data_IF_529618044876
#
_entry.id   IF_529618044876
#
_cell.length_a   1.000
_cell.length_b   1.000
_cell.length_c   1.000
_cell.angle_alpha   90.00
_cell.angle_beta   90.00
_cell.angle_gamma   90.00
#
_symmetry.space_group_name_H-M   'P 1'
#
loop_
_entity.id
_entity.type
_entity.pdbx_description
1 polymer ?
#
# COMPACT_ATOMS: atom_id res chain seq x y z
N UNK A 1 -18.60 1.88 4.51
CA UNK A 1 -18.12 2.95 5.70
C UNK A 1 -16.47 3.23 5.76
N UNK A 2 -15.56 3.84 5.48
CA UNK A 2 -14.20 3.59 5.78
C UNK A 2 -14.25 3.69 7.27
N UNK A 3 -13.72 2.46 7.83
CA UNK A 3 -13.48 2.63 9.70
C UNK A 3 -12.60 3.83 10.15
N UNK A 4 -12.78 4.70 10.70
CA UNK A 4 -12.18 6.02 11.48
C UNK A 4 -10.86 5.48 12.16
N UNK A 5 -10.07 6.11 11.51
CA UNK A 5 -8.27 5.73 11.92
C UNK A 5 -8.58 6.00 13.73
N UNK A 6 -8.81 5.52 14.36
CA UNK A 6 -8.77 5.93 16.04
C UNK A 6 -7.91 5.53 16.73
N UNK A 7 -7.00 6.62 17.42
CA UNK A 7 -5.50 5.90 18.20
C UNK A 7 -5.94 5.20 19.62
N UNK A 8 -5.72 3.96 18.88
CA UNK A 8 -6.17 2.65 19.63
C UNK A 8 -5.36 2.43 20.71
N UNK A 9 -4.44 3.24 21.30
CA UNK A 9 -3.54 2.89 22.52
C UNK A 9 -3.75 3.60 23.74
N UNK A 10 -5.50 3.75 23.71
CA UNK A 10 -6.24 4.58 24.80
C UNK A 10 -7.59 3.97 25.46
N UNK A 11 -7.46 2.87 24.73
CA UNK A 11 -9.22 2.40 25.19
C UNK A 11 -8.36 0.68 25.76
N UNK A 12 -9.47 -0.09 26.15
CA UNK A 12 -8.90 -1.70 26.30
C UNK A 12 -9.22 -2.18 25.09
N UNK A 13 -8.64 -3.14 24.80
CA UNK A 13 -9.02 -4.20 23.88
C UNK A 13 -10.82 -4.86 23.84
N UNK A 14 -11.38 -4.70 24.66
CA UNK A 14 -12.79 -5.13 25.27
C UNK A 14 -13.71 -4.16 24.39
N UNK A 15 -13.40 -2.65 24.89
CA UNK A 15 -14.03 -1.44 24.13
C UNK A 15 -13.58 -1.36 22.85
N UNK A 16 -12.33 -1.88 22.21
CA UNK A 16 -12.35 -1.61 20.75
C UNK A 16 -12.92 -3.10 20.15
N UNK A 17 -13.24 -4.08 20.92
CA UNK A 17 -14.14 -5.11 20.53
C UNK A 17 -15.53 -4.71 19.74
N UNK A 18 -16.07 -4.26 21.20
CA UNK A 18 -17.63 -3.63 20.67
C UNK A 18 -17.63 -3.02 19.66
N UNK A 19 -16.71 -2.06 20.01
CA UNK A 19 -16.88 -0.62 19.20
C UNK A 19 -16.70 -1.23 17.66
N UNK A 20 -16.17 -2.00 17.32
CA UNK A 20 -15.58 -2.91 15.72
C UNK A 20 -17.04 -3.63 15.46
N UNK A 21 -17.54 -4.64 16.30
CA UNK A 21 -18.31 -5.54 16.56
C UNK A 21 -19.39 -4.83 15.65
N UNK A 22 -19.94 -3.84 15.70
CA UNK A 22 -20.97 -2.72 15.67
C UNK A 22 -20.86 -2.65 13.78
N UNK A 23 -19.59 -2.66 13.33
CA UNK A 23 -19.66 -2.72 12.04
C UNK A 23 -19.51 -3.40 10.89
N UNK A 24 -19.41 -4.70 11.91
CA UNK A 24 -19.28 -5.91 11.01
C UNK A 24 -20.55 -7.08 11.24
N UNK A 25 -21.12 -7.43 10.12
CA UNK A 25 -22.39 -8.21 10.58
C UNK A 25 -21.89 -9.41 9.91
N UNK A 26 -21.76 -10.36 9.29
CA UNK A 26 -21.38 -11.57 8.69
C UNK A 26 -19.97 -11.65 7.87
N UNK A 27 -19.35 -12.96 7.73
CA UNK A 27 -18.52 -13.36 6.72
C UNK A 27 -18.74 -13.78 5.70
N UNK A 28 -18.25 -13.68 4.35
CA UNK A 28 -18.50 -14.10 2.96
C UNK A 28 -19.78 -15.07 3.10
N UNK A 29 -18.59 -16.76 3.96
CA UNK A 29 -18.81 -18.07 4.63
C UNK A 29 -20.55 -17.53 4.83
N UNK A 30 -21.04 -16.56 5.42
CA UNK A 30 -21.95 -16.56 6.17
C UNK A 30 -23.20 -15.65 5.77
N UNK A 31 -22.88 -15.04 4.62
CA UNK A 31 -23.84 -14.02 4.15
C UNK A 31 -24.75 -14.86 3.18
N UNK A 32 -25.67 -14.07 3.34
CA UNK A 32 -27.09 -14.94 2.52
C UNK A 32 -27.76 -13.27 1.94
N UNK A 33 -28.06 -13.43 0.69
CA UNK A 33 -28.26 -12.50 -0.40
C UNK A 33 -29.59 -12.29 0.16
N UNK A 34 -30.30 -13.28 0.47
CA UNK A 34 -31.75 -12.87 0.11
C UNK A 34 -32.46 -12.21 1.74
N UNK A 35 -31.70 -12.73 2.70
CA UNK A 35 -31.45 -11.97 4.15
C UNK A 35 -31.21 -10.32 4.34
N UNK A 36 -30.08 -10.27 3.51
CA UNK A 36 -29.51 -8.82 2.97
C UNK A 36 -30.53 -8.02 2.28
N UNK A 37 -30.81 -8.40 1.15
CA UNK A 37 -31.65 -7.92 0.37
C UNK A 37 -33.40 -7.48 1.06
N UNK A 38 -33.59 -8.31 1.92
CA UNK A 38 -34.68 -7.96 2.97
C UNK A 38 -34.72 -6.56 3.98
N UNK A 39 -33.17 -6.86 4.84
CA UNK A 39 -33.00 -6.05 5.53
C UNK A 39 -32.12 -4.67 4.52
N UNK A 40 -31.12 -4.82 3.92
CA UNK A 40 -31.02 -3.69 3.79
C UNK A 40 -31.51 -3.01 2.75
N UNK A 41 -32.16 -1.61 2.65
CA UNK A 41 -32.77 -0.89 1.20
C UNK A 41 -31.92 -0.86 0.35
N UNK A 42 -32.24 -0.82 -1.08
CA UNK A 42 -31.77 -0.28 -2.01
C UNK A 42 -30.97 0.32 -2.18
N UNK A 43 -31.19 1.64 -1.91
CA UNK A 43 -30.66 3.15 -1.57
C UNK A 43 -29.19 2.89 -0.51
N UNK A 44 -28.79 2.18 -0.32
CA UNK A 44 -28.11 1.65 1.12
C UNK A 44 -26.88 0.61 0.95
N UNK A 45 -27.38 0.35 -0.22
CA UNK A 45 -26.26 -0.91 -0.41
C UNK A 45 -25.58 -0.61 -1.66
N UNK A 46 -24.05 -1.21 -1.19
CA UNK A 46 -23.09 -0.87 -2.12
C UNK A 46 -22.23 -2.15 -2.16
N UNK A 47 -22.25 -2.82 -3.58
CA UNK A 47 -22.04 -3.90 -3.92
C UNK A 47 -20.49 -3.77 -4.76
N UNK A 48 -19.44 -3.99 -4.42
CA UNK A 48 -18.10 -3.59 -5.38
C UNK A 48 -17.47 -4.80 -5.22
N UNK A 49 -16.63 -4.43 -6.05
CA UNK A 49 -15.18 -5.56 -6.35
C UNK A 49 -13.99 -5.11 -5.57
N UNK A 50 -13.41 -5.56 -4.67
CA UNK A 50 -12.02 -4.93 -3.84
C UNK A 50 -10.89 -6.06 -4.09
N UNK A 51 -9.76 -5.41 -3.57
CA UNK A 51 -8.64 -6.48 -3.90
C UNK A 51 -8.27 -6.93 -1.93
N UNK A 52 -8.22 -8.14 -1.77
CA UNK A 52 -8.12 -8.36 -0.38
C UNK A 52 -6.23 -8.41 -0.50
N UNK A 53 -5.90 -7.06 0.69
CA UNK A 53 -4.70 -7.11 0.79
C UNK A 53 -4.07 -7.55 2.23
N UNK A 54 -5.04 -7.99 2.77
CA UNK A 54 -4.63 -9.32 4.35
C UNK A 54 -6.29 -10.20 4.69
N UNK A 55 -5.35 -11.16 5.17
CA UNK A 55 -6.29 -11.67 5.90
C UNK A 55 -6.42 -11.96 7.18
N UNK A 56 -7.45 -12.07 8.22
CA UNK A 56 -7.22 -13.02 9.66
C UNK A 56 -7.95 -14.21 9.92
N UNK A 57 -7.28 -15.14 9.78
CA UNK A 57 -7.94 -16.36 10.48
C UNK A 57 -8.12 -16.27 11.92
N UNK A 58 -9.26 -17.24 12.64
CA UNK A 58 -9.51 -17.54 13.30
C UNK A 58 -10.06 -19.20 13.24
N UNK A 59 -8.81 -20.22 13.85
CA UNK A 59 -9.46 -21.32 13.98
C UNK A 59 -10.05 -22.13 14.66
N UNK A 60 -9.69 -21.09 16.22
CA UNK A 60 -10.22 -21.73 17.07
C UNK A 60 -9.79 -22.97 17.89
N UNK A 61 -9.75 -23.80 17.99
CA UNK A 61 -8.90 -24.99 18.74
C UNK A 61 -9.37 -26.68 18.00
N UNK A 62 -9.60 -25.90 17.02
CA UNK A 62 -9.69 -27.43 15.58
C UNK A 62 -8.59 -27.74 15.41
N UNK A 63 -7.45 -26.77 15.41
CA UNK A 63 -6.47 -28.00 15.23
C UNK A 63 -5.48 -28.26 16.20
N UNK A 64 -5.40 -27.36 17.45
CA UNK A 64 -4.85 -27.74 18.98
C UNK A 64 -5.82 -29.39 19.58
N UNK A 65 -6.75 -29.43 19.52
CA UNK A 65 -7.65 -30.91 19.25
C UNK A 65 -7.06 -32.12 18.55
N UNK A 66 -6.94 -31.47 17.31
CA UNK A 66 -6.22 -32.87 16.87
C UNK A 66 -4.51 -32.85 17.22
N UNK A 67 -4.12 -31.90 17.53
CA UNK A 67 -2.66 -31.90 18.39
C UNK A 67 -2.64 -32.88 19.59
N UNK A 68 -4.10 -32.87 20.15
CA UNK A 68 -3.86 -32.74 21.81
C UNK A 68 -3.26 -31.61 22.52
N UNK A 69 -3.10 -30.24 22.28
CA UNK A 69 -2.33 -29.19 22.06
C UNK A 69 -3.57 -28.59 23.25
N UNK A 70 -3.17 -28.65 24.67
CA UNK A 70 -4.12 -28.01 25.93
C UNK A 70 -3.07 -27.65 26.87
N UNK A 71 -3.57 -26.44 27.41
CA UNK A 71 -3.07 -25.45 29.02
C UNK A 71 -3.64 -26.24 30.12
N UNK A 72 -3.23 -26.09 31.29
CA UNK A 72 -3.79 -26.23 32.56
C UNK A 72 -4.37 -24.33 33.00
N UNK A 73 -5.23 -24.25 32.88
CA UNK A 73 -5.38 -22.98 33.17
C UNK A 73 -6.11 -23.10 35.37
N UNK A 74 -6.10 -22.13 35.51
CA UNK A 74 -6.47 -21.33 36.81
C UNK A 74 -7.88 -22.69 37.46
N UNK A 75 -7.34 -22.81 38.66
CA UNK A 75 -8.39 -24.09 38.92
C UNK A 75 -8.32 -25.43 38.76
N UNK A 76 -7.22 -25.76 37.63
CA UNK A 76 -6.64 -27.25 37.20
C UNK A 76 -7.47 -27.58 36.36
N UNK A 77 -8.68 -27.10 35.64
CA UNK A 77 -9.07 -26.73 34.01
C UNK A 77 -7.78 -26.69 33.21
N UNK A 78 -8.37 -27.65 32.13
CA UNK A 78 -7.80 -27.69 31.22
C UNK A 78 -8.88 -27.56 29.73
N UNK A 79 -7.65 -26.85 29.21
CA UNK A 79 -8.60 -25.90 27.57
C UNK A 79 -7.54 -25.92 26.12
N UNK A 80 -7.77 -26.49 25.15
CA UNK A 80 -7.06 -26.40 24.01
C UNK A 80 -6.33 -24.89 23.87
N UNK A 81 -5.39 -25.06 23.07
CA UNK A 81 -4.90 -23.39 22.66
C UNK A 81 -6.07 -22.88 21.21
N UNK A 82 -6.37 -21.48 21.84
CA UNK A 82 -6.98 -21.31 20.47
C UNK A 82 -6.22 -20.33 19.83
N UNK A 83 -5.98 -20.42 18.30
CA UNK A 83 -5.07 -20.68 17.26
C UNK A 83 -5.56 -19.56 16.23
N UNK A 84 -4.83 -18.63 15.77
CA UNK A 84 -5.50 -17.45 14.55
C UNK A 84 -3.93 -17.64 13.91
N UNK A 85 -4.60 -17.19 12.45
CA UNK A 85 -2.98 -16.39 11.75
C UNK A 85 -3.69 -15.08 11.17
N UNK A 86 -2.26 -14.65 10.59
CA UNK A 86 -2.42 -13.25 10.01
C UNK A 86 -2.04 -12.95 9.15
N UNK A 87 -2.24 -12.84 7.92
CA UNK A 87 -1.58 -12.63 6.37
C UNK A 87 -1.85 -11.45 6.23
N UNK A 88 -0.72 -10.62 5.66
CA UNK A 88 -0.78 -9.53 4.49
C UNK A 88 0.49 -10.03 3.17
N UNK A 89 -0.67 -9.61 1.99
CA UNK A 89 0.09 -10.19 0.86
C UNK A 89 0.92 -8.99 0.43
N UNK A 90 1.94 -8.98 0.94
CA UNK A 90 3.07 -7.99 0.47
C UNK A 90 3.24 -7.62 -1.00
N UNK A 91 3.46 -8.28 -1.93
CA UNK A 91 3.25 -8.32 -3.11
C UNK A 91 2.30 -7.70 -4.02
N UNK A 92 0.96 -8.24 -3.26
CA UNK A 92 -0.41 -8.09 -3.98
C UNK A 92 -0.42 -6.38 -3.08
N UNK A 93 0.02 -5.85 -2.29
CA UNK A 93 -0.15 -4.23 -2.14
C UNK A 93 0.47 -3.75 -2.91
N UNK A 94 1.37 -4.05 -4.04
CA UNK A 94 1.88 -3.47 -5.31
C UNK A 94 1.03 -3.08 -5.74
N UNK A 95 0.18 -4.47 -6.44
CA UNK A 95 -0.94 -4.15 -7.80
C UNK A 95 -2.00 -2.93 -7.04
N UNK A 96 -2.69 -3.32 -5.92
CA UNK A 96 -3.45 -2.56 -5.53
C UNK A 96 -2.85 -1.31 -5.22
N UNK A 97 -1.81 -0.71 -4.93
CA UNK A 97 -1.68 0.44 -4.90
C UNK A 97 -1.59 0.93 -6.41
N UNK A 98 -0.67 0.45 -6.86
CA UNK A 98 -1.14 1.14 -8.79
C UNK A 98 -2.45 1.02 -9.30
N UNK A 99 -3.35 -0.07 -8.71
CA UNK A 99 -4.75 -0.06 -9.51
C UNK A 99 -5.42 1.57 -8.80
N UNK A 100 -5.15 1.77 -7.31
CA UNK A 100 -5.81 2.83 -6.91
C UNK A 100 -5.13 4.09 -6.97
N UNK A 101 -4.29 4.17 -7.37
CA UNK A 101 -3.17 5.59 -7.52
C UNK A 101 -2.95 5.74 -9.54
N UNK A 102 -2.94 4.91 -10.32
CA UNK A 102 -2.80 4.85 -10.95
C UNK A 102 -4.04 6.38 -11.96
N UNK A 103 -3.72 6.98 -12.61
CA UNK A 103 -4.70 8.15 -13.45
C UNK A 103 -4.50 7.42 -15.26
N UNK A 104 -5.88 7.41 -15.43
CA UNK A 104 -6.10 6.63 -16.80
C UNK A 104 -6.21 8.10 -17.63
N UNK A 105 -6.72 9.22 -17.05
CA UNK A 105 -6.61 10.35 -17.76
C UNK A 105 -5.01 10.96 -18.17
N UNK A 106 -4.07 11.34 -17.22
CA UNK A 106 -3.21 11.86 -17.26
C UNK A 106 -1.89 10.52 -18.05
N UNK A 107 -2.61 9.36 -17.88
CA UNK A 107 -1.35 8.22 -17.94
C UNK A 107 -0.23 8.34 -17.16
N UNK A 108 -0.61 9.13 -15.60
CA UNK A 108 0.67 8.88 -14.77
C UNK A 108 0.13 7.55 -13.23
N UNK A 109 1.03 7.27 -13.33
CA UNK A 109 0.87 6.76 -11.66
C UNK A 109 1.36 7.44 -10.56
N UNK A 110 0.58 7.59 -9.33
CA UNK A 110 0.60 8.62 -8.08
C UNK A 110 1.33 8.30 -6.89
N UNK A 111 2.18 7.91 -6.89
CA UNK A 111 2.44 7.05 -5.45
C UNK A 111 2.37 8.27 -4.77
N UNK A 112 2.01 7.08 -3.22
CA UNK A 112 2.74 8.03 -2.15
C UNK A 112 4.11 8.24 -2.12
N UNK A 113 4.35 9.33 -1.46
CA UNK A 113 5.68 9.76 -1.12
C UNK A 113 6.16 8.75 -0.58
N UNK A 114 5.73 7.89 0.45
CA UNK A 114 6.23 7.43 1.71
C UNK A 114 6.61 5.53 0.90
N UNK A 115 6.22 5.71 0.01
CA UNK A 115 6.69 3.76 -0.32
C UNK A 115 6.59 4.38 -2.49
N UNK A 116 6.70 5.54 -2.85
CA UNK A 116 7.57 5.76 -4.22
C UNK A 116 8.69 4.90 -4.43
N UNK A 117 9.09 4.15 -5.44
CA UNK A 117 10.40 3.51 -5.51
C UNK A 117 11.90 4.17 -5.85
N UNK A 118 11.32 5.59 -6.48
CA UNK A 118 12.14 6.76 -5.74
C UNK A 118 11.75 7.72 -5.34
N UNK A 119 12.31 8.64 -4.67
CA UNK A 119 11.38 10.19 -4.34
C UNK A 119 11.94 11.21 -5.52
N UNK A 120 12.72 11.40 -6.03
CA UNK A 120 12.93 12.17 -7.33
C UNK A 120 13.80 11.68 -8.23
N UNK A 121 13.26 12.04 -9.84
CA UNK A 121 13.51 11.54 -10.82
C UNK A 121 14.76 12.81 -11.41
N UNK A 122 16.07 12.64 -11.50
CA UNK A 122 16.95 14.01 -12.28
C UNK A 122 16.54 13.43 -13.97
N UNK A 123 16.66 14.48 -14.52
CA UNK A 123 16.45 14.27 -16.37
C UNK A 123 17.13 15.43 -17.23
N UNK A 124 18.43 15.21 -16.93
CA UNK A 124 19.62 15.91 -17.90
C UNK A 124 18.85 15.60 -19.51
N UNK A 125 18.83 16.89 -20.13
CA UNK A 125 19.04 16.75 -21.68
C UNK A 125 20.51 16.57 -22.19
N UNK A 126 20.54 15.53 -22.45
CA UNK A 126 22.02 14.98 -23.14
C UNK A 126 22.21 15.72 -24.49
N UNK A 127 23.76 15.58 -24.99
CA UNK A 127 23.75 16.42 -26.09
C UNK A 127 25.45 15.33 -26.37
N UNK A 128 25.08 14.64 -27.47
CA UNK A 128 26.51 13.81 -27.76
C UNK A 128 27.71 14.73 -27.82
N UNK A 129 27.48 16.10 -27.88
CA UNK A 129 28.80 17.52 -27.55
C UNK A 129 28.88 18.46 -26.65
N UNK A 130 28.19 17.72 -25.50
CA UNK A 130 28.24 18.81 -24.09
C UNK A 130 27.50 17.64 -23.24
N UNK A 131 28.54 17.68 -22.19
CA UNK A 131 28.32 16.85 -21.06
C UNK A 131 27.65 17.62 -19.71
N UNK A 132 27.52 19.02 -19.72
CA UNK A 132 27.71 19.66 -18.71
C UNK A 132 26.30 19.53 -18.25
N UNK A 133 24.90 19.41 -18.77
CA UNK A 133 23.66 18.76 -18.43
C UNK A 133 23.82 17.21 -17.80
N UNK A 134 25.00 16.83 -17.81
CA UNK A 134 24.91 15.22 -17.23
C UNK A 134 25.97 15.72 -16.10
N UNK A 135 26.68 16.47 -15.88
CA UNK A 135 27.90 16.88 -14.78
C UNK A 135 26.84 17.18 -13.36
N UNK A 136 26.41 18.44 -14.10
CA UNK A 136 24.97 19.33 -13.46
C UNK A 136 24.08 17.87 -12.67
N UNK A 137 23.73 16.82 -13.32
CA UNK A 137 22.70 16.30 -12.54
C UNK A 137 23.07 15.12 -11.72
N UNK A 138 24.94 14.74 -12.11
CA UNK A 138 25.98 13.79 -11.07
C UNK A 138 26.05 14.55 -10.15
N UNK A 139 26.12 15.93 -10.14
CA UNK A 139 26.26 16.86 -8.81
C UNK A 139 24.72 16.93 -7.66
N UNK A 140 24.01 17.19 -8.62
CA UNK A 140 22.55 17.15 -7.62
C UNK A 140 22.33 15.58 -7.47
N UNK A 141 22.36 14.81 -7.66
CA UNK A 141 22.10 13.30 -7.22
C UNK A 141 23.57 13.17 -6.16
N UNK A 142 24.71 13.10 -6.40
CA UNK A 142 25.30 12.91 -4.93
C UNK A 142 25.22 13.34 -3.58
N UNK A 143 24.25 15.10 -3.82
CA UNK A 143 23.75 15.75 -2.95
C UNK A 143 22.77 15.04 -2.20
N UNK A 144 21.66 14.42 -2.96
CA UNK A 144 20.75 13.64 -2.76
C UNK A 144 20.72 12.81 -1.91
N UNK A 145 21.69 12.04 -2.08
CA UNK A 145 22.49 10.30 -1.63
C UNK A 145 22.98 11.00 -0.78
N UNK A 146 23.91 11.97 -0.48
CA UNK A 146 24.53 12.01 0.57
C UNK A 146 23.10 12.49 2.07
N UNK A 147 22.01 13.48 1.28
CA UNK A 147 21.03 13.17 2.43
C UNK A 147 20.18 11.67 2.49
N UNK A 148 20.54 11.01 2.14
CA UNK A 148 19.58 9.53 1.95
C UNK A 148 18.07 10.10 1.69
N UNK A 149 18.10 10.65 0.17
CA UNK A 149 16.71 11.11 -0.69
C UNK A 149 17.33 10.10 -1.79
N UNK A 150 16.50 9.22 -2.01
CA UNK A 150 15.88 7.76 -2.82
C UNK A 150 15.86 8.49 -4.19
N UNK A 151 17.18 8.48 -5.19
CA UNK A 151 16.81 9.53 -6.14
C UNK A 151 17.62 8.56 -7.57
N UNK A 152 17.34 8.71 -8.62
CA UNK A 152 17.07 8.43 -9.85
C UNK A 152 17.75 9.55 -11.32
N UNK A 153 18.94 8.93 -11.91
CA UNK A 153 19.27 9.84 -12.97
C UNK A 153 18.78 9.08 -14.15
N UNK A 154 18.32 9.71 -15.19
CA UNK A 154 17.94 8.79 -16.55
C UNK A 154 19.19 9.60 -17.35
N UNK A 155 20.15 8.34 -17.39
CA UNK A 155 21.60 9.09 -18.82
C UNK A 155 21.80 8.59 -19.69
N UNK A 156 20.53 7.83 -20.06
CA UNK A 156 20.26 7.48 -21.43
C UNK A 156 20.54 8.55 -22.70
N UNK A 157 20.74 8.47 -23.63
CA UNK A 157 20.70 9.42 -25.06
C UNK A 157 19.03 9.71 -25.25
N UNK A 158 17.91 9.20 -25.04
CA UNK A 158 16.64 9.58 -25.13
C UNK A 158 16.40 11.03 -25.36
N UNK A 159 15.23 11.09 -26.06
CA UNK A 159 14.99 12.73 -26.22
C UNK A 159 13.89 13.06 -24.74
N UNK A 160 14.11 13.95 -24.59
CA UNK A 160 13.33 14.51 -23.12
C UNK A 160 12.19 14.36 -22.89
N UNK A 161 11.09 14.03 -23.65
CA UNK A 161 9.58 13.78 -23.53
C UNK A 161 9.53 12.37 -23.39
N UNK A 162 10.31 11.17 -23.97
CA UNK A 162 10.08 9.71 -23.41
C UNK A 162 10.91 9.48 -21.81
N UNK A 163 11.82 10.56 -21.77
CA UNK A 163 12.57 10.19 -19.99
C UNK A 163 11.21 11.26 -19.40
N UNK A 164 10.79 11.95 -19.30
CA UNK A 164 9.23 12.07 -18.72
C UNK A 164 8.45 11.00 -18.47
N UNK A 165 7.89 11.00 -19.57
CA UNK A 165 6.70 9.79 -20.10
C UNK A 165 7.27 8.56 -18.95
N UNK A 166 8.15 7.87 -19.59
CA UNK A 166 8.91 7.19 -18.57
C UNK A 166 8.64 6.89 -17.10
N UNK A 167 9.19 8.20 -16.65
CA UNK A 167 9.10 8.42 -15.37
C UNK A 167 7.56 8.87 -14.49
N UNK A 168 6.66 9.45 -15.47
CA UNK A 168 5.50 9.38 -15.25
C UNK A 168 4.80 7.78 -14.97
N UNK A 169 4.95 7.30 -16.01
CA UNK A 169 4.65 5.83 -15.74
C UNK A 169 4.92 5.28 -14.68
N UNK A 170 6.45 5.21 -14.14
CA UNK A 170 6.93 4.50 -12.95
C UNK A 170 6.35 5.14 -11.54
N UNK A 171 6.07 6.51 -11.82
CA UNK A 171 4.85 7.44 -10.74
C UNK A 171 6.14 7.97 -9.59
N UNK A 172 7.27 8.72 -10.59
CA UNK A 172 8.12 9.08 -9.72
C UNK A 172 7.15 10.47 -9.10
N UNK A 173 7.53 10.82 -7.81
CA UNK A 173 6.90 12.25 -7.23
C UNK A 173 7.59 13.25 -7.78
N UNK A 174 8.79 13.47 -8.07
CA UNK A 174 9.36 14.67 -8.18
C UNK A 174 10.34 14.40 -9.25
N UNK A 175 10.24 15.29 -10.46
CA UNK A 175 11.11 15.48 -11.45
C UNK A 175 12.10 16.61 -12.07
N UNK A 176 13.08 16.60 -11.96
CA UNK A 176 14.14 17.90 -11.91
C UNK A 176 14.80 17.92 -13.34
N UNK A 177 14.10 18.56 -14.24
CA UNK A 177 14.69 18.60 -15.61
C UNK A 177 15.89 19.55 -15.70
N UNK A 178 16.91 19.17 -16.30
CA UNK A 178 18.55 20.08 -16.10
C UNK A 178 18.30 20.16 -17.92
N UNK A 179 18.23 21.42 -18.11
CA UNK A 179 17.94 21.96 -19.91
C UNK A 179 19.81 22.86 -19.77
N UNK A 180 20.26 23.16 -20.90
CA UNK A 180 21.34 24.03 -21.50
C UNK A 180 21.42 25.04 -20.49
N UNK A 181 20.49 26.28 -20.19
CA UNK A 181 20.67 27.30 -19.53
C UNK A 181 19.88 27.05 -17.88
N UNK A 182 19.99 25.80 -17.28
CA UNK A 182 19.73 25.83 -16.20
C UNK A 182 20.90 26.40 -15.18
N UNK A 183 20.95 27.64 -14.87
CA UNK A 183 21.89 27.90 -14.12
C UNK A 183 21.08 28.32 -12.92
N UNK A 184 21.66 27.51 -11.98
CA UNK A 184 21.24 27.64 -10.26
C UNK A 184 19.76 28.26 -9.53
#
# INVERSE_FOLDING_TARGET
>A
TPIPYDPIFTKSLEDLRKKYEQFYSVTDEKFNKEEFEKEVKEENRLITKGIEVGHIFYFGDKYSKALNASVDLPGGKKDFVKMGSYGIGVSRLVGAIIEARYDDQEEIMKWPFSIAPYEIAIIPMINKNDTTALEKASNIYEHFKANNIDTIIDDTDENISSKIKKFNLIGIPYQIIIGKNSDG
#
